data_IF_124150059713
#
_entry.id   IF_124150059713
#
_cell.length_a   1.000
_cell.length_b   1.000
_cell.length_c   1.000
_cell.angle_alpha   90.00
_cell.angle_beta   90.00
_cell.angle_gamma   90.00
#
_symmetry.space_group_name_H-M   'P 1'
#
loop_
_entity.id
_entity.type
_entity.pdbx_description
1 polymer ?
#
# COMPACT_ATOMS: atom_id res chain seq x y z
N UNK A 1 -38.24 18.14 8.23
CA UNK A 1 -36.77 18.50 8.48
C UNK A 1 -36.18 17.16 9.13
N UNK A 2 -35.34 16.56 8.31
CA UNK A 2 -34.39 15.45 9.20
C UNK A 2 -33.34 16.13 10.08
N UNK A 3 -33.89 15.64 11.65
CA UNK A 3 -32.78 16.05 12.84
C UNK A 3 -31.67 15.77 13.07
N UNK A 4 -31.07 15.46 11.74
CA UNK A 4 -29.74 14.78 11.70
C UNK A 4 -28.48 16.20 11.54
N UNK A 5 -27.79 15.64 12.59
CA UNK A 5 -26.43 17.14 13.03
C UNK A 5 -25.78 17.52 11.71
N UNK A 6 -25.35 18.94 11.72
CA UNK A 6 -24.97 19.06 10.16
C UNK A 6 -23.48 19.63 10.64
N UNK A 7 -22.60 19.72 9.77
CA UNK A 7 -21.28 20.48 9.64
C UNK A 7 -21.43 21.67 8.63
N UNK A 8 -21.73 23.17 9.05
CA UNK A 8 -21.53 24.42 8.12
C UNK A 8 -19.44 24.54 7.54
N UNK A 9 -19.55 24.09 6.35
CA UNK A 9 -17.93 24.95 5.90
C UNK A 9 -17.69 27.18 5.91
N UNK A 10 -16.86 27.05 6.43
CA UNK A 10 -16.53 28.52 5.97
C UNK A 10 -16.81 28.58 4.84
N UNK A 11 -17.05 30.63 4.40
CA UNK A 11 -17.05 31.10 3.09
C UNK A 11 -15.28 30.95 2.62
N UNK A 12 -15.55 30.42 1.26
CA UNK A 12 -14.15 30.33 0.59
C UNK A 12 -13.46 29.11 0.68
N UNK A 13 -14.08 28.13 1.86
CA UNK A 13 -13.38 26.59 1.83
C UNK A 13 -14.08 25.57 1.80
N UNK A 14 -13.17 24.49 1.67
CA UNK A 14 -14.04 23.36 0.75
C UNK A 14 -13.62 23.12 -0.23
N UNK A 15 -12.79 23.54 -1.04
CA UNK A 15 -12.28 23.28 -1.99
C UNK A 15 -11.60 21.90 -3.13
N UNK A 16 -10.78 21.65 -1.75
CA UNK A 16 -10.37 19.81 -1.99
C UNK A 16 -11.76 19.02 -2.04
N UNK A 17 -12.33 19.26 -1.07
CA UNK A 17 -14.06 18.45 -1.09
C UNK A 17 -14.59 18.59 -1.77
N UNK A 18 -14.93 19.82 -2.63
CA UNK A 18 -15.94 20.14 -3.53
C UNK A 18 -14.86 18.84 -5.28
N UNK A 19 -13.70 19.51 -5.12
CA UNK A 19 -13.21 18.73 -6.39
C UNK A 19 -13.01 17.52 -6.17
N UNK A 20 -13.66 16.80 -5.37
CA UNK A 20 -13.55 15.15 -5.07
C UNK A 20 -12.53 14.69 -4.16
N UNK A 21 -12.41 15.27 -3.33
CA UNK A 21 -11.47 15.06 -2.29
C UNK A 21 -12.55 14.43 -0.71
N UNK A 22 -11.72 13.49 -0.72
CA UNK A 22 -13.07 12.88 1.30
C UNK A 22 -13.14 13.36 2.17
N UNK A 23 -11.85 14.30 2.01
CA UNK A 23 -12.02 14.91 4.02
C UNK A 23 -12.14 16.13 3.97
N UNK A 24 -12.62 16.57 4.96
CA UNK A 24 -12.60 18.16 5.48
C UNK A 24 -11.89 18.55 6.85
N UNK A 25 -11.03 19.46 6.96
CA UNK A 25 -10.33 19.74 7.74
C UNK A 25 -10.86 20.34 9.12
N UNK A 26 -10.54 20.46 10.23
CA UNK A 26 -11.38 20.99 11.53
C UNK A 26 -11.35 22.61 11.17
N UNK A 27 -9.99 22.96 10.19
CA UNK A 27 -9.98 24.84 10.43
C UNK A 27 -11.20 25.27 9.08
N UNK A 28 -11.55 24.28 8.18
CA UNK A 28 -12.31 24.22 6.96
C UNK A 28 -13.93 24.58 7.70
N UNK A 29 -14.67 24.37 9.37
CA UNK A 29 -15.54 23.99 9.78
C UNK A 29 -16.28 25.49 10.21
N UNK A 30 -17.16 25.97 9.92
CA UNK A 30 -17.24 27.46 10.77
C UNK A 30 -18.14 27.25 11.84
N UNK A 31 -19.17 26.14 11.81
CA UNK A 31 -20.10 26.06 12.76
C UNK A 31 -20.87 24.35 12.64
N UNK A 32 -20.42 23.88 13.90
CA UNK A 32 -21.37 22.38 13.76
C UNK A 32 -22.90 22.69 14.33
N UNK A 33 -23.56 21.96 13.85
CA UNK A 33 -25.40 22.35 14.14
C UNK A 33 -25.99 21.35 14.77
N UNK A 34 -26.41 21.09 15.68
CA UNK A 34 -27.40 20.09 16.57
C UNK A 34 -25.77 19.59 17.29
N UNK A 35 -26.41 18.35 18.32
CA UNK A 35 -25.51 17.70 19.28
C UNK A 35 -24.74 16.29 18.64
N UNK A 36 -23.89 16.22 17.96
CA UNK A 36 -23.28 15.16 17.10
C UNK A 36 -22.28 14.88 18.14
N UNK A 37 -22.67 13.06 17.96
CA UNK A 37 -21.41 12.20 19.07
C UNK A 37 -19.90 12.57 17.74
N UNK A 38 -18.68 12.39 18.41
CA UNK A 38 -17.74 11.66 17.24
C UNK A 38 -17.96 10.77 16.94
N UNK A 39 -17.54 10.28 15.89
CA UNK A 39 -17.73 8.95 14.95
C UNK A 39 -18.97 9.12 14.57
N UNK A 40 -20.13 10.17 14.90
CA UNK A 40 -21.34 10.06 14.53
C UNK A 40 -21.41 10.51 12.97
N UNK A 41 -22.26 10.16 12.17
CA UNK A 41 -23.09 11.10 11.12
C UNK A 41 -23.42 12.36 10.97
N UNK A 42 -23.04 12.66 10.10
CA UNK A 42 -23.10 14.43 10.00
C UNK A 42 -23.53 14.78 8.64
N UNK A 43 -24.48 15.64 8.46
CA UNK A 43 -24.62 16.22 6.99
C UNK A 43 -23.47 17.09 6.82
N UNK A 44 -22.92 17.34 5.81
CA UNK A 44 -22.02 18.62 5.19
C UNK A 44 -22.87 19.64 4.40
N UNK A 45 -22.79 21.06 4.91
CA UNK A 45 -23.23 21.78 4.36
C UNK A 45 -22.20 22.74 3.60
N UNK A 46 -22.39 23.43 2.86
CA UNK A 46 -21.50 24.62 2.17
C UNK A 46 -21.73 26.17 2.94
N UNK A 47 -21.23 27.27 2.87
CA UNK A 47 -21.24 28.14 3.74
C UNK A 47 -22.56 29.15 3.58
N UNK A 48 -23.70 28.79 3.20
CA UNK A 48 -24.91 28.97 2.20
C UNK A 48 -25.77 27.64 2.70
N UNK A 49 -25.48 27.07 3.29
CA UNK A 49 -26.36 25.84 4.19
C UNK A 49 -27.07 24.88 2.72
N UNK A 50 -26.20 24.59 1.68
CA UNK A 50 -26.42 24.00 0.50
C UNK A 50 -25.75 22.65 1.08
N UNK A 51 -26.60 21.33 0.70
CA UNK A 51 -26.10 19.93 0.92
C UNK A 51 -25.22 19.66 0.15
N UNK A 52 -23.97 19.08 0.74
CA UNK A 52 -22.99 18.48 -0.09
C UNK A 52 -22.56 17.17 -0.35
N UNK A 53 -23.48 16.83 0.56
CA UNK A 53 -23.33 15.14 1.58
C UNK A 53 -23.25 14.80 2.89
N UNK A 54 -23.15 13.57 3.18
CA UNK A 54 -22.91 12.81 4.41
C UNK A 54 -21.55 12.27 4.96
N UNK A 55 -21.04 12.08 5.98
CA UNK A 55 -19.87 11.64 6.38
C UNK A 55 -19.71 11.50 8.22
N UNK A 56 -18.28 11.09 8.68
CA UNK A 56 -18.20 11.30 9.89
C UNK A 56 -17.67 12.18 10.95
N UNK A 57 -18.32 12.75 11.59
CA UNK A 57 -17.59 13.62 12.24
C UNK A 57 -16.68 13.10 13.53
N UNK A 58 -15.55 13.73 13.78
CA UNK A 58 -14.39 13.34 14.38
C UNK A 58 -13.87 14.54 15.08
N UNK A 59 -14.23 15.54 16.23
CA UNK A 59 -13.56 16.63 16.37
C UNK A 59 -11.85 16.51 16.81
N UNK A 60 -11.32 15.47 17.62
CA UNK A 60 -10.38 15.34 18.21
C UNK A 60 -9.39 14.71 16.70
N UNK A 61 -10.03 14.58 15.69
CA UNK A 61 -9.17 14.47 14.23
C UNK A 61 -8.89 15.60 14.13
N UNK A 62 -7.22 16.07 13.38
CA UNK A 62 -7.21 16.96 12.04
C UNK A 62 -8.04 17.43 10.42
N UNK A 63 -8.41 15.88 10.44
CA UNK A 63 -9.71 14.84 9.54
C UNK A 63 -10.72 14.97 9.76
N UNK A 64 -11.65 16.63 10.80
CA UNK A 64 -13.12 15.74 10.76
C UNK A 64 -13.55 15.64 10.59
N UNK A 65 -13.87 16.04 8.80
CA UNK A 65 -14.84 14.84 8.36
C UNK A 65 -14.50 14.12 7.59
N UNK A 66 -15.12 13.10 7.24
CA UNK A 66 -14.52 11.66 6.20
C UNK A 66 -16.38 11.68 5.55
N UNK A 67 -15.84 11.88 4.14
CA UNK A 67 -17.33 11.77 3.38
C UNK A 67 -17.13 9.97 3.68
N UNK A 68 -18.76 9.68 3.51
CA UNK A 68 -19.63 8.62 2.94
C UNK A 68 -20.19 8.65 1.62
N UNK A 69 -21.02 9.81 1.54
CA UNK A 69 -21.64 9.80 0.61
C UNK A 69 -21.65 11.38 -0.14
N UNK A 70 -21.93 11.54 -1.10
CA UNK A 70 -22.27 12.83 -1.84
C UNK A 70 -23.39 12.86 -2.05
N UNK A 71 -24.62 11.99 -1.59
CA UNK A 71 -25.62 12.15 -2.07
C UNK A 71 -25.89 12.79 0.05
N UNK A 72 -26.58 13.94 0.13
CA UNK A 72 -27.01 14.34 1.24
C UNK A 72 -28.42 13.98 2.16
N UNK A 73 -29.01 13.35 1.18
CA UNK A 73 -30.02 11.97 1.46
C UNK A 73 -29.84 10.78 1.93
N UNK A 74 -28.57 10.46 2.12
CA UNK A 74 -28.39 9.20 2.12
C UNK A 74 -28.31 8.55 3.64
N UNK A 75 -29.06 7.71 3.84
CA UNK A 75 -29.12 6.88 4.94
C UNK A 75 -27.96 5.73 5.05
N UNK A 76 -27.23 5.77 6.28
CA UNK A 76 -26.12 5.11 6.67
C UNK A 76 -26.47 3.94 7.12
N UNK A 77 -27.53 2.83 6.81
CA UNK A 77 -27.88 1.69 7.36
C UNK A 77 -27.08 0.49 6.88
N UNK A 78 -27.67 -0.22 7.23
CA UNK A 78 -26.96 -1.47 7.23
C UNK A 78 -27.15 -2.04 5.55
N UNK A 79 -28.08 -1.57 5.20
CA UNK A 79 -28.14 -1.95 3.18
C UNK A 79 -27.41 -1.25 2.62
N UNK A 80 -27.17 0.04 2.80
CA UNK A 80 -25.74 1.33 2.95
C UNK A 80 -24.66 0.15 2.97
N UNK A 81 -24.17 -0.10 3.78
CA UNK A 81 -22.61 -0.63 4.25
C UNK A 81 -22.72 -2.22 3.24
N UNK A 82 -24.03 -2.57 3.16
CA UNK A 82 -23.45 -4.07 2.09
C UNK A 82 -23.33 -3.99 0.60
N UNK A 83 -24.40 -2.86 0.19
CA UNK A 83 -23.72 -1.98 -1.39
C UNK A 83 -22.50 -1.72 -1.07
N UNK A 84 -21.96 -1.24 0.01
CA UNK A 84 -20.39 -0.77 -0.38
C UNK A 84 -19.48 -1.74 -0.41
N UNK A 85 -19.98 -2.95 0.08
CA UNK A 85 -19.22 -3.87 0.72
C UNK A 85 -19.22 -4.87 -0.49
N UNK A 86 -20.43 -5.05 -0.90
CA UNK A 86 -20.65 -5.98 -2.30
C UNK A 86 -19.72 -5.05 -3.29
N UNK A 87 -20.19 -3.94 -3.57
CA UNK A 87 -19.04 -3.18 -4.79
C UNK A 87 -17.77 -3.45 -4.41
N UNK A 88 -17.26 -3.31 -3.54
CA UNK A 88 -15.26 -2.98 -3.21
C UNK A 88 -15.53 -4.62 -3.85
N UNK A 89 -15.97 -5.65 -3.58
CA UNK A 89 -15.73 -6.78 -3.56
C UNK A 89 -15.52 -7.31 -5.20
N UNK A 90 -16.89 -6.52 -5.26
CA UNK A 90 -16.83 -7.33 -6.98
C UNK A 90 -15.51 -6.95 -8.01
N UNK A 91 -15.71 -5.14 -7.38
CA UNK A 91 -14.51 -4.55 -8.31
C UNK A 91 -12.92 -5.28 -7.50
N UNK A 92 -12.88 -6.34 -6.91
CA UNK A 92 -11.51 -6.99 -6.82
C UNK A 92 -11.62 -8.02 -7.76
N UNK A 93 -12.56 -8.97 -8.13
CA UNK A 93 -12.92 -10.19 -8.68
C UNK A 93 -12.67 -9.51 -10.39
N UNK A 94 -13.41 -7.83 -10.75
CA UNK A 94 -13.23 -7.80 -11.69
C UNK A 94 -12.15 -7.40 -12.47
N UNK A 95 -10.98 -7.49 -11.19
CA UNK A 95 -9.58 -6.52 -11.40
C UNK A 95 -8.04 -7.32 -11.05
N UNK A 96 -8.82 -8.22 -10.06
CA UNK A 96 -7.37 -8.85 -9.72
C UNK A 96 -7.60 -10.18 -9.50
N UNK A 97 -6.55 -10.91 -8.90
CA UNK A 97 -6.80 -12.34 -8.51
C UNK A 97 -7.02 -12.36 -7.07
N UNK A 98 -8.00 -12.66 -6.79
CA UNK A 98 -8.23 -12.90 -5.13
C UNK A 98 -8.08 -13.53 -4.22
N UNK A 99 -7.59 -14.43 -4.67
CA UNK A 99 -6.60 -15.25 -3.35
C UNK A 99 -6.05 -15.05 -2.11
N UNK A 100 -5.32 -13.49 -2.74
CA UNK A 100 -5.07 -13.04 -1.76
C UNK A 100 -4.74 -11.54 -2.58
N UNK A 101 -5.50 -10.12 -1.32
CA UNK A 101 -5.71 -9.16 -1.92
C UNK A 101 -6.40 -8.47 -1.07
N UNK A 102 -6.05 -7.47 -1.07
CA UNK A 102 -7.09 -5.83 -0.62
C UNK A 102 -8.45 -5.90 -0.75
N UNK A 103 -9.36 -6.05 0.25
CA UNK A 103 -10.76 -6.12 -0.25
C UNK A 103 -11.74 -5.14 -0.07
N UNK A 104 -10.63 -4.08 0.73
CA UNK A 104 -11.17 -2.84 1.22
C UNK A 104 -10.17 -2.08 1.23
N UNK A 105 -10.45 -0.95 0.94
CA UNK A 105 -9.29 0.00 0.92
C UNK A 105 -9.27 2.05 0.98
N UNK A 106 -9.99 2.03 2.13
CA UNK A 106 -10.51 2.97 2.75
C UNK A 106 -11.47 3.93 2.07
N UNK A 107 -10.72 5.06 1.68
CA UNK A 107 -11.62 6.29 0.94
C UNK A 107 -11.61 5.70 -0.37
N UNK A 108 -10.90 4.93 -1.43
CA UNK A 108 -11.31 4.64 -2.31
C UNK A 108 -12.24 3.83 -2.70
N UNK A 109 -12.90 3.12 -1.54
CA UNK A 109 -14.07 2.25 -1.71
C UNK A 109 -15.09 2.58 -0.74
N UNK A 110 -15.05 4.15 -0.61
CA UNK A 110 -15.61 5.08 0.26
C UNK A 110 -16.21 4.22 1.86
N UNK A 111 -15.12 3.90 2.50
CA UNK A 111 -15.12 3.05 3.73
C UNK A 111 -14.23 3.96 4.50
N UNK A 112 -14.36 5.35 4.68
CA UNK A 112 -13.07 5.93 5.11
C UNK A 112 -12.08 5.71 6.62
N UNK A 113 -11.37 4.99 5.94
CA UNK A 113 -9.77 4.67 7.33
C UNK A 113 -10.08 3.07 7.74
N UNK A 114 -11.02 2.31 7.19
CA UNK A 114 -10.98 0.58 6.80
C UNK A 114 -10.34 0.75 5.93
N UNK A 115 -9.33 -0.49 6.43
CA UNK A 115 -8.63 -1.40 5.22
C UNK A 115 -8.77 -3.08 5.79
N UNK A 116 -8.94 -3.80 4.66
CA UNK A 116 -9.34 -5.14 4.90
C UNK A 116 -8.72 -5.96 3.79
N UNK A 117 -7.48 -6.60 4.18
CA UNK A 117 -6.45 -7.70 3.39
C UNK A 117 -7.35 -9.02 3.79
N UNK A 118 -7.35 -9.52 2.87
CA UNK A 118 -7.46 -11.04 2.41
C UNK A 118 -6.21 -11.65 2.19
N UNK A 119 -5.95 -12.57 3.42
CA UNK A 119 -4.76 -13.79 3.41
C UNK A 119 -5.30 -15.25 3.13
N UNK A 120 -5.73 -15.74 1.68
CA UNK A 120 -5.93 -16.90 1.56
C UNK A 120 -7.67 -16.84 2.49
N UNK A 121 -7.37 -17.53 3.40
CA UNK A 121 -8.57 -17.72 4.03
C UNK A 121 -8.84 -16.88 5.54
N UNK A 122 -7.93 -16.35 5.55
CA UNK A 122 -7.93 -15.19 6.85
C UNK A 122 -7.98 -13.82 6.14
N UNK A 123 -9.11 -12.54 7.12
CA UNK A 123 -9.04 -11.72 7.09
C UNK A 123 -8.00 -10.88 8.08
N UNK A 124 -7.28 -9.30 7.44
CA UNK A 124 -6.71 -9.00 8.62
C UNK A 124 -7.51 -7.32 8.35
N UNK A 125 -7.77 -6.48 9.28
CA UNK A 125 -8.40 -5.84 9.49
C UNK A 125 -7.48 -4.41 10.27
N UNK A 126 -7.46 -2.88 9.61
CA UNK A 126 -7.32 -2.03 10.22
C UNK A 126 -8.44 -1.19 9.93
N UNK A 127 -8.49 -0.46 11.27
CA UNK A 127 -9.70 0.32 11.29
C UNK A 127 -9.00 1.78 11.79
N UNK A 128 -8.83 2.77 10.98
CA UNK A 128 -8.04 3.48 10.97
C UNK A 128 -8.65 5.50 11.62
N UNK A 129 -10.22 5.69 10.96
CA UNK A 129 -11.16 6.55 12.00
C UNK A 129 -12.31 6.12 12.84
N UNK A 130 -12.29 7.02 13.67
CA UNK A 130 -13.39 6.62 14.61
C UNK A 130 -14.62 5.85 14.69
N UNK A 131 -15.52 6.75 12.95
CA UNK A 131 -16.78 6.79 13.00
C UNK A 131 -16.69 5.29 11.95
N UNK A 132 -15.70 4.76 11.26
CA UNK A 132 -15.54 3.85 10.97
C UNK A 132 -15.67 2.54 11.62
N UNK A 133 -14.83 2.35 13.48
CA UNK A 133 -14.32 1.66 14.04
C UNK A 133 -15.46 1.12 14.38
N UNK A 134 -16.21 2.51 14.73
CA UNK A 134 -18.19 1.74 15.15
C UNK A 134 -18.77 0.99 14.12
N UNK A 135 -18.36 0.70 12.95
CA UNK A 135 -19.33 0.30 11.87
C UNK A 135 -18.44 -1.14 11.76
N UNK A 136 -16.98 -1.45 12.20
CA UNK A 136 -16.32 -2.51 11.68
C UNK A 136 -17.03 -3.73 12.11
N UNK A 137 -17.82 -4.15 12.82
CA UNK A 137 -18.14 -5.30 12.94
C UNK A 137 -19.46 -5.56 11.89
N UNK A 138 -19.94 -4.99 11.97
CA UNK A 138 -20.93 -5.11 11.04
C UNK A 138 -20.07 -4.91 9.27
N UNK A 139 -19.60 -4.13 9.35
CA UNK A 139 -19.11 -4.16 7.75
C UNK A 139 -18.43 -5.73 7.86
N UNK A 140 -17.60 -6.65 8.62
CA UNK A 140 -17.03 -7.50 8.43
C UNK A 140 -17.52 -8.53 8.40
N UNK A 141 -19.02 -8.74 9.32
CA UNK A 141 -20.23 -9.55 9.06
C UNK A 141 -20.54 -9.87 7.70
N UNK A 142 -20.90 -8.76 7.52
CA UNK A 142 -21.22 -8.44 5.60
C UNK A 142 -20.56 -8.86 4.53
N UNK A 143 -19.05 -8.62 4.90
CA UNK A 143 -18.37 -8.99 3.97
C UNK A 143 -17.91 -10.94 4.06
N UNK A 144 -18.14 -11.33 5.39
CA UNK A 144 -17.98 -12.92 5.47
C UNK A 144 -19.02 -13.14 5.25
N UNK A 145 -20.42 -12.60 5.06
CA UNK A 145 -21.56 -13.38 4.49
C UNK A 145 -21.43 -12.96 2.93
N UNK A 146 -20.77 -12.41 2.28
CA UNK A 146 -20.60 -12.28 1.08
C UNK A 146 -20.01 -13.00 0.55
N UNK A 147 -18.65 -13.24 1.05
CA UNK A 147 -17.40 -14.24 0.76
C UNK A 147 -17.86 -15.75 0.70
N UNK A 148 -19.14 -15.91 1.18
CA UNK A 148 -19.65 -17.37 1.53
C UNK A 148 -20.78 -17.71 0.35
N UNK A 149 -21.44 -16.73 0.14
CA UNK A 149 -22.01 -16.35 -1.18
C UNK A 149 -21.13 -17.15 -2.01
N UNK A 150 -20.04 -16.28 -2.33
CA UNK A 150 -19.30 -16.79 -3.26
C UNK A 150 -18.19 -18.04 -3.19
N UNK A 151 -18.57 -19.13 -2.15
CA UNK A 151 -17.67 -20.57 -1.72
C UNK A 151 -16.83 -20.39 -1.23
N UNK A 152 -16.14 -18.75 -0.47
CA UNK A 152 -14.71 -18.71 0.05
C UNK A 152 -15.77 -19.00 1.30
N UNK A 153 -14.65 -19.51 2.20
CA UNK A 153 -14.72 -20.14 3.31
C UNK A 153 -13.79 -18.80 4.34
N UNK A 154 -14.19 -18.29 5.10
CA UNK A 154 -13.13 -17.41 6.12
C UNK A 154 -12.88 -18.01 7.71
N UNK A 155 -12.04 -18.52 7.67
CA UNK A 155 -11.34 -19.39 8.79
C UNK A 155 -11.15 -18.48 10.52
N UNK A 156 -10.67 -17.09 9.97
CA UNK A 156 -10.82 -16.40 11.19
C UNK A 156 -9.93 -14.80 10.36
N UNK A 157 -10.28 -13.68 11.89
CA UNK A 157 -10.07 -12.60 11.37
C UNK A 157 -9.42 -12.20 12.24
N UNK A 158 -7.88 -11.11 11.87
CA UNK A 158 -7.26 -10.96 12.46
C UNK A 158 -7.42 -8.98 12.62
N UNK A 159 -7.11 -8.52 13.99
CA UNK A 159 -7.16 -7.00 13.89
C UNK A 159 -5.91 -6.64 13.92
N UNK A 160 -5.20 -5.58 13.23
CA UNK A 160 -4.09 -4.85 12.73
C UNK A 160 -4.13 -3.06 13.22
N UNK A 161 -5.31 -2.98 14.31
CA UNK A 161 -5.30 -1.87 14.28
C UNK A 161 -4.13 -0.75 15.54
N UNK A 162 -3.18 -1.11 15.25
CA UNK A 162 -1.83 -0.77 16.19
C UNK A 162 -1.10 0.34 15.68
N UNK A 163 -1.62 1.38 14.31
CA UNK A 163 -1.10 2.06 13.75
C UNK A 163 -1.12 3.68 14.58
N UNK A 164 0.11 3.99 15.09
CA UNK A 164 -0.02 5.40 15.70
C UNK A 164 -0.97 6.97 14.92
N UNK A 165 -1.08 6.04 13.87
CA UNK A 165 -2.65 7.31 13.30
C UNK A 165 -4.00 7.34 14.13
N UNK A 166 -3.94 6.12 14.73
CA UNK A 166 -5.49 6.42 15.38
C UNK A 166 -5.20 7.17 16.82
N UNK A 167 -4.16 7.36 17.80
CA UNK A 167 -4.34 8.17 18.56
C UNK A 167 -4.66 9.65 18.26
N UNK A 168 -4.49 9.80 16.54
CA UNK A 168 -4.79 11.10 16.19
C UNK A 168 -6.50 11.14 15.98
N UNK A 169 -7.04 10.25 16.16
CA UNK A 169 -8.29 10.08 16.46
C UNK A 169 -9.13 9.74 17.08
N UNK A 170 -7.99 9.95 18.44
CA UNK A 170 -8.61 9.54 19.81
C UNK A 170 -8.82 8.26 20.09
N UNK A 171 -8.69 7.41 19.63
CA UNK A 171 -8.60 5.78 19.65
C UNK A 171 -7.03 5.21 20.38
N UNK A 172 -7.83 3.99 21.02
CA UNK A 172 -6.55 3.20 21.42
C UNK A 172 -6.11 2.53 20.09
N UNK A 173 -4.51 2.08 20.47
CA UNK A 173 -3.81 1.10 19.52
C UNK A 173 -4.52 -0.50 19.74
N UNK A 174 -4.74 -1.20 18.98
CA UNK A 174 -5.57 -2.10 19.13
C UNK A 174 -4.74 -3.40 17.88
N UNK A 175 -4.68 -4.78 18.71
CA UNK A 175 -4.50 -6.21 18.23
C UNK A 175 -4.79 -7.09 18.38
N UNK A 176 -5.41 -8.26 18.10
CA UNK A 176 -5.89 -9.34 18.53
C UNK A 176 -6.76 -9.80 17.77
N UNK A 177 -7.37 -11.34 17.89
CA UNK A 177 -8.24 -12.17 17.16
C UNK A 177 -9.65 -11.70 17.14
N UNK A 178 -10.31 -10.87 16.46
CA UNK A 178 -11.73 -10.29 16.20
C UNK A 178 -12.82 -12.04 15.92
N UNK A 179 -11.63 -12.98 15.50
CA UNK A 179 -12.63 -14.50 15.56
C UNK A 179 -12.43 -15.29 16.95
N UNK A 180 -12.41 -16.59 16.99
CA UNK A 180 -11.96 -17.81 17.30
C UNK A 180 -10.39 -17.39 17.27
N UNK A 181 -9.74 -17.90 18.34
CA UNK A 181 -7.81 -17.93 17.69
C UNK A 181 -7.52 -18.94 16.82
N UNK A 182 -6.73 -18.33 15.96
CA UNK A 182 -6.35 -19.95 14.69
C UNK A 182 -4.78 -19.52 15.26
N UNK A 183 -4.29 -19.90 13.58
CA UNK A 183 -2.44 -19.75 13.60
C UNK A 183 -2.48 -18.86 12.64
N UNK A 184 -1.62 -17.88 13.30
CA UNK A 184 -1.48 -16.39 12.61
C UNK A 184 -0.71 -16.34 11.01
N UNK A 185 0.24 -17.66 11.36
CA UNK A 185 1.15 -17.83 10.43
C UNK A 185 0.04 -18.61 8.97
N UNK A 186 -0.20 -17.54 8.16
CA UNK A 186 -1.07 -18.10 6.94
C UNK A 186 0.12 -18.57 5.67
N UNK A 187 -0.32 -19.36 4.75
CA UNK A 187 0.48 -19.56 3.67
C UNK A 187 -0.35 -18.66 2.35
N UNK A 188 -0.12 -18.43 1.44
CA UNK A 188 -0.50 -17.56 0.36
C UNK A 188 0.02 -18.09 -1.19
N UNK A 189 -0.49 -17.90 -1.94
CA UNK A 189 0.18 -17.93 -3.07
C UNK A 189 0.27 -16.78 -4.47
N UNK A 190 1.12 -16.16 -4.41
CA UNK A 190 0.83 -15.26 -5.55
C UNK A 190 2.19 -14.88 -6.55
N UNK A 191 1.56 -14.97 -7.67
CA UNK A 191 1.92 -14.95 -9.06
C UNK A 191 3.22 -16.74 -9.20
N UNK A 192 2.23 -17.39 -8.43
CA UNK A 192 2.70 -19.17 -8.38
C UNK A 192 3.68 -19.26 -7.52
N UNK A 193 4.04 -18.22 -6.84
CA UNK A 193 5.11 -18.47 -5.41
C UNK A 193 4.54 -18.45 -4.41
N UNK A 194 4.73 -19.51 -3.28
CA UNK A 194 4.11 -19.88 -1.91
C UNK A 194 5.10 -18.97 -1.18
N UNK A 195 4.22 -17.84 -0.51
CA UNK A 195 4.62 -17.37 1.40
C UNK A 195 3.95 -17.72 2.49
N UNK A 196 4.98 -17.73 3.42
CA UNK A 196 4.23 -18.05 4.49
C UNK A 196 3.80 -16.29 5.47
N UNK A 197 3.08 -15.80 5.16
CA UNK A 197 2.68 -14.39 6.33
C UNK A 197 1.92 -14.51 7.68
N UNK A 198 2.87 -14.05 8.01
CA UNK A 198 2.67 -13.81 9.88
C UNK A 198 1.66 -12.87 10.00
N UNK A 199 0.04 -13.07 9.98
CA UNK A 199 -0.67 -11.71 10.42
C UNK A 199 -0.64 -11.22 11.76
N UNK A 200 0.33 -11.50 12.43
CA UNK A 200 -0.22 -11.26 13.98
C UNK A 200 1.52 -10.09 13.98
N UNK A 201 2.81 -10.96 13.16
CA UNK A 201 4.13 -9.91 13.12
C UNK A 201 4.21 -9.33 12.73
N UNK A 202 3.97 -9.76 11.20
CA UNK A 202 4.18 -9.55 9.92
C UNK A 202 4.43 -7.65 10.10
N UNK A 203 4.63 -7.17 8.48
CA UNK A 203 4.83 -5.53 8.66
C UNK A 203 3.46 -4.88 7.85
N UNK A 204 2.70 -4.23 8.43
CA UNK A 204 1.68 -3.89 8.07
C UNK A 204 0.79 -4.91 8.16
N UNK A 205 -0.24 -5.23 7.32
CA UNK A 205 -1.06 -6.56 7.46
C UNK A 205 -0.45 -7.84 7.53
N UNK A 206 0.44 -7.82 7.36
CA UNK A 206 1.55 -9.14 6.96
C UNK A 206 2.52 -9.33 5.91
N UNK A 207 2.08 -8.60 5.09
CA UNK A 207 2.52 -8.92 3.29
C UNK A 207 2.15 -7.38 2.71
N UNK A 208 2.82 -7.33 1.56
CA UNK A 208 2.96 -5.91 0.68
C UNK A 208 1.99 -6.13 -0.82
N UNK A 209 0.91 -6.69 -0.82
CA UNK A 209 -0.31 -6.75 -1.81
C UNK A 209 -0.36 -6.07 -2.89
N UNK A 210 0.38 -4.13 -2.81
CA UNK A 210 0.53 -3.38 -3.19
C UNK A 210 1.48 -4.44 -4.55
N UNK A 211 2.65 -4.18 -4.23
CA UNK A 211 3.13 -4.78 -5.22
C UNK A 211 3.51 -5.78 -6.13
N UNK A 212 1.77 -6.43 -5.84
CA UNK A 212 1.82 -7.41 -6.46
C UNK A 212 1.90 -8.22 -8.21
N UNK A 213 1.56 -7.41 -8.74
CA UNK A 213 2.03 -7.10 -10.14
C UNK A 213 3.08 -6.25 -11.05
N UNK A 214 3.64 -5.85 -9.87
CA UNK A 214 5.36 -4.89 -9.84
C UNK A 214 6.25 -6.32 -10.02
N UNK A 215 6.31 -7.36 -8.78
CA UNK A 215 6.75 -8.20 -8.98
C UNK A 215 6.12 -9.26 -10.14
N UNK A 216 5.30 -9.86 -10.33
CA UNK A 216 5.13 -10.19 -11.79
C UNK A 216 5.35 -9.78 -13.33
N UNK A 217 5.77 -8.19 -13.04
CA UNK A 217 6.29 -7.18 -14.10
C UNK A 217 7.98 -7.62 -14.42
N UNK A 218 8.51 -8.72 -13.46
CA UNK A 218 9.97 -8.56 -13.37
C UNK A 218 10.51 -10.12 -13.66
N UNK A 219 9.29 -10.84 -13.97
CA UNK A 219 9.28 -12.46 -14.02
C UNK A 219 10.02 -12.64 -15.63
N UNK A 220 9.67 -11.76 -16.60
CA UNK A 220 10.20 -12.10 -17.66
C UNK A 220 11.65 -11.56 -18.16
N UNK A 221 12.17 -10.52 -17.11
CA UNK A 221 13.05 -9.74 -17.32
C UNK A 221 14.40 -10.41 -16.83
N UNK A 222 14.26 -11.87 -15.94
CA UNK A 222 14.94 -12.72 -14.70
C UNK A 222 15.61 -13.86 -15.61
N UNK A 223 14.84 -14.18 -16.54
CA UNK A 223 15.32 -15.19 -17.89
C UNK A 223 16.56 -15.69 -17.79
N UNK A 224 17.41 -16.61 -16.82
CA UNK A 224 18.09 -16.83 -17.34
C UNK A 224 19.54 -15.95 -16.76
N UNK A 225 19.59 -15.05 -16.25
CA UNK A 225 19.79 -14.02 -15.30
C UNK A 225 20.49 -14.00 -14.30
N UNK A 226 21.44 -12.92 -14.03
CA UNK A 226 21.83 -12.89 -12.45
C UNK A 226 20.85 -11.47 -11.79
N UNK A 227 20.66 -11.31 -10.85
CA UNK A 227 19.64 -10.74 -10.12
C UNK A 227 20.05 -10.09 -8.95
N UNK A 228 19.85 -8.95 -8.31
CA UNK A 228 20.04 -8.60 -7.01
C UNK A 228 19.12 -7.85 -6.84
N UNK A 229 18.50 -8.50 -5.96
CA UNK A 229 17.13 -7.58 -4.96
C UNK A 229 17.71 -7.10 -3.35
N UNK A 230 17.28 -5.30 -3.87
CA UNK A 230 17.53 -4.93 -2.56
C UNK A 230 16.12 -4.38 -1.93
N UNK A 231 16.41 -4.54 -0.66
CA UNK A 231 15.29 -4.43 0.40
C UNK A 231 14.45 -5.29 0.34
N UNK A 232 14.63 -6.50 0.08
CA UNK A 232 14.48 -7.89 -0.52
C UNK A 232 13.13 -8.35 0.71
N UNK A 233 13.12 -7.57 1.81
CA UNK A 233 12.05 -8.31 3.03
C UNK A 233 12.14 -9.69 3.25
N UNK A 234 11.05 -10.35 3.25
CA UNK A 234 10.32 -11.62 3.12
C UNK A 234 10.85 -11.86 1.75
N UNK A 235 11.49 -11.60 1.19
CA UNK A 235 11.98 -12.15 -0.37
C UNK A 235 11.36 -12.05 -1.65
N UNK A 236 10.31 -11.74 -1.73
CA UNK A 236 8.73 -11.28 -2.70
C UNK A 236 9.40 -11.35 -4.23
N UNK A 237 10.52 -10.35 -3.68
CA UNK A 237 10.59 -10.30 -5.38
C UNK A 237 11.64 -10.75 -6.19
N UNK A 238 12.54 -11.11 -4.92
CA UNK A 238 14.16 -12.24 -5.09
C UNK A 238 13.18 -13.57 -5.98
N UNK A 239 12.58 -13.84 -5.10
CA UNK A 239 11.03 -14.99 -5.40
C UNK A 239 10.42 -15.19 -6.50
N UNK A 240 10.01 -13.70 -7.05
CA UNK A 240 9.43 -13.79 -8.21
C UNK A 240 10.33 -13.86 -9.88
N UNK A 241 11.64 -13.16 -9.26
CA UNK A 241 12.74 -13.37 -10.07
C UNK A 241 13.10 -14.69 -10.45
N UNK A 242 13.26 -15.97 -9.30
CA UNK A 242 13.54 -16.61 -9.43
C UNK A 242 12.76 -17.77 -10.17
N UNK A 243 11.23 -17.51 -9.64
CA UNK A 243 10.20 -17.87 -10.63
C UNK A 243 10.04 -17.63 -12.35
N UNK A 244 10.52 -16.36 -12.11
CA UNK A 244 10.96 -15.76 -14.11
C UNK A 244 12.01 -16.50 -14.54
N UNK A 245 12.49 -18.00 -13.82
CA UNK A 245 13.84 -18.53 -14.58
C UNK A 245 15.12 -17.89 -14.55
N UNK A 246 15.52 -16.70 -13.46
CA UNK A 246 17.06 -16.37 -13.06
C UNK A 246 17.66 -17.43 -12.40
N UNK A 247 19.11 -17.23 -13.24
CA UNK A 247 20.18 -18.50 -12.70
C UNK A 247 20.60 -18.48 -11.41
N UNK A 248 20.37 -17.35 -11.19
CA UNK A 248 21.10 -16.56 -9.28
C UNK A 248 20.79 -15.75 -9.19
N UNK A 249 19.99 -15.34 -7.84
CA UNK A 249 19.49 -14.11 -6.87
C UNK A 249 20.16 -14.07 -5.68
N UNK A 250 20.62 -13.03 -6.00
CA UNK A 250 20.90 -12.53 -4.04
C UNK A 250 20.06 -11.58 -3.64
N UNK A 251 19.18 -11.72 -2.48
CA UNK A 251 18.21 -10.53 -1.56
C UNK A 251 19.19 -10.17 -1.04
N UNK A 252 19.09 -8.92 -0.66
CA UNK A 252 19.31 -8.13 0.51
C UNK A 252 18.80 -7.52 1.61
N UNK A 253 18.95 -7.46 2.58
CA UNK A 253 18.05 -6.73 3.60
C UNK A 253 18.99 -6.36 5.03
N UNK A 254 18.24 -5.93 5.57
CA UNK A 254 18.76 -4.45 7.00
C UNK A 254 18.27 -5.76 8.16
N UNK A 255 17.37 -6.76 8.07
CA UNK A 255 16.23 -7.27 8.96
C UNK A 255 16.74 -9.07 8.99
N UNK A 256 17.53 -9.05 10.01
CA UNK A 256 17.48 -10.84 10.33
C UNK A 256 16.42 -11.48 10.45
N UNK A 257 15.35 -10.94 11.12
CA UNK A 257 14.05 -11.43 10.99
C UNK A 257 13.19 -11.51 9.31
N UNK A 258 13.40 -10.49 8.81
CA UNK A 258 12.97 -10.57 6.78
C UNK A 258 13.96 -11.85 6.27
N UNK A 259 15.05 -11.75 6.24
CA UNK A 259 16.47 -12.59 5.86
C UNK A 259 15.91 -14.08 5.84
N UNK A 260 15.67 -14.23 7.35
CA UNK A 260 15.25 -14.94 7.98
C UNK A 260 14.05 -16.07 7.37
N UNK A 261 12.96 -15.21 7.37
CA UNK A 261 11.55 -15.21 6.69
C UNK A 261 11.78 -15.78 5.12
N UNK A 262 12.58 -14.95 4.30
CA UNK A 262 12.86 -14.95 2.76
C UNK A 262 13.48 -16.23 2.70
N UNK A 263 14.61 -16.80 3.76
CA UNK A 263 15.39 -18.11 3.32
C UNK A 263 14.15 -19.30 3.77
N UNK A 264 13.04 -19.04 4.36
CA UNK A 264 12.31 -20.00 4.69
C UNK A 264 10.97 -19.90 3.26
N UNK A 265 11.31 -18.89 3.10
CA UNK A 265 10.29 -18.96 1.64
C UNK A 265 10.99 -19.17 0.35
N UNK A 266 12.00 -19.13 0.42
CA UNK A 266 12.93 -20.26 -0.72
C UNK A 266 13.28 -21.71 -0.40
N UNK A 267 13.28 -21.84 0.61
CA UNK A 267 13.34 -23.22 0.52
C UNK A 267 11.63 -23.70 0.41
N UNK A 268 10.29 -23.33 0.81
CA UNK A 268 8.82 -23.42 0.61
C UNK A 268 8.71 -23.60 -0.69
N UNK A 269 9.35 -23.48 -1.71
CA UNK A 269 9.55 -23.39 -2.90
C UNK A 269 10.20 -24.12 -3.98
N UNK A 270 11.09 -24.81 -3.18
CA UNK A 270 12.69 -25.34 -3.99
C UNK A 270 13.58 -24.48 -5.00
N UNK A 271 13.81 -23.45 -3.89
CA UNK A 271 14.34 -22.53 -4.89
C UNK A 271 16.19 -22.28 -4.88
N UNK A 272 15.87 -22.85 -3.03
CA UNK A 272 17.29 -22.53 -2.33
C UNK A 272 18.63 -23.02 -3.13
N UNK A 273 18.54 -23.26 -4.22
CA UNK A 273 19.65 -23.68 -4.76
C UNK A 273 20.23 -22.32 -5.30
N UNK A 274 19.05 -21.54 -5.87
CA UNK A 274 19.74 -20.27 -6.64
C UNK A 274 19.41 -19.03 -5.89
N UNK A 275 18.57 -19.13 -4.95
CA UNK A 275 18.55 -17.71 -3.88
C UNK A 275 18.97 -17.92 -2.82
N UNK A 276 19.25 -16.81 -2.91
CA UNK A 276 20.64 -16.44 -1.27
C UNK A 276 19.99 -15.22 -1.08
N UNK A 277 19.97 -15.19 0.34
CA UNK A 277 19.78 -14.33 1.25
C UNK A 277 20.67 -13.55 1.81
N UNK A 278 21.06 -12.36 2.24
CA UNK A 278 22.22 -11.55 2.92
C UNK A 278 21.47 -10.45 4.00
N UNK A 279 21.57 -10.59 5.36
CA UNK A 279 21.35 -9.46 6.14
C UNK A 279 22.67 -8.56 6.27
N UNK A 280 22.29 -7.24 5.39
CA UNK A 280 23.69 -6.27 5.02
C UNK A 280 22.35 -5.26 4.59
N UNK A 281 23.16 -4.02 5.19
CA UNK A 281 22.87 -2.56 4.90
C UNK A 281 23.40 -2.38 2.81
N UNK A 282 21.89 -2.19 2.51
CA UNK A 282 22.04 -1.59 1.07
C UNK A 282 23.12 -0.57 0.65
N UNK A 283 23.09 0.79 1.54
CA UNK A 283 23.99 1.75 1.47
C UNK A 283 25.41 1.39 1.59
N UNK A 284 25.66 0.21 2.67
CA UNK A 284 26.92 -0.21 2.50
C UNK A 284 27.42 -1.43 1.31
N UNK A 285 26.59 -1.83 0.66
CA UNK A 285 26.79 -3.24 0.02
C UNK A 285 26.88 -2.46 -1.66
N UNK A 286 25.79 -1.63 -1.61
CA UNK A 286 25.87 -1.31 -3.42
C UNK A 286 27.19 -1.16 -3.75
N UNK A 287 28.11 0.05 -2.66
CA UNK A 287 29.26 0.75 -2.86
C UNK A 287 30.67 -0.61 -3.29
N UNK A 288 30.12 -1.63 -1.78
CA UNK A 288 31.02 -2.49 -2.18
C UNK A 288 31.25 -3.57 -3.16
N UNK A 289 30.41 -4.05 -3.82
CA UNK A 289 29.52 -4.76 -4.93
C UNK A 289 30.97 -3.80 -6.28
N UNK A 290 30.01 -2.34 -6.50
CA UNK A 290 30.56 -1.78 -7.58
C UNK A 290 32.28 -1.71 -7.15
N UNK A 291 32.83 -1.61 -6.41
CA UNK A 291 34.40 -1.94 -5.98
C UNK A 291 34.90 -3.04 -6.43
N UNK A 292 34.12 -4.19 -6.02
CA UNK A 292 34.03 -5.71 -6.55
C UNK A 292 34.42 -5.77 -8.56
N UNK A 293 33.52 -4.51 -9.16
CA UNK A 293 33.00 -4.90 -10.80
C UNK A 293 31.97 -6.19 -10.95
N UNK A 294 31.13 -6.31 -9.69
CA UNK A 294 30.27 -7.50 -9.94
C UNK A 294 29.02 -6.51 -10.51
N UNK A 295 28.59 -7.40 -11.61
CA UNK A 295 27.24 -6.64 -12.79
C UNK A 295 26.42 -7.83 -12.70
N UNK A 296 25.14 -7.33 -12.57
CA UNK A 296 23.70 -8.13 -12.42
C UNK A 296 22.95 -7.79 -14.06
N UNK A 297 22.46 -8.59 -14.76
CA UNK A 297 21.20 -8.57 -15.42
C UNK A 297 19.99 -7.79 -15.03
N UNK A 298 19.67 -7.91 -14.17
CA UNK A 298 18.54 -7.19 -13.56
C UNK A 298 18.79 -6.27 -11.98
N UNK A 299 18.46 -5.50 -11.86
CA UNK A 299 18.44 -4.96 -10.32
C UNK A 299 17.35 -4.48 -9.55
N UNK A 300 17.07 -4.64 -8.67
CA UNK A 300 15.21 -4.57 -8.14
C UNK A 300 15.86 -3.73 -6.82
N UNK A 301 15.44 -2.22 -6.88
CA UNK A 301 15.38 -1.52 -5.61
C UNK A 301 13.98 -1.58 -5.02
N UNK A 302 13.71 -1.60 -3.74
CA UNK A 302 12.39 -1.57 -2.66
C UNK A 302 12.57 -1.06 -1.92
N UNK A 303 12.98 0.15 -1.72
CA UNK A 303 13.32 1.03 -0.74
C UNK A 303 12.48 1.21 -0.13
N UNK A 304 12.05 1.44 1.50
CA UNK A 304 11.45 1.65 2.56
C UNK A 304 10.69 3.47 2.03
N UNK A 305 9.75 4.33 2.53
CA UNK A 305 9.66 5.46 2.73
C UNK A 305 10.65 6.12 3.06
N UNK A 306 11.86 6.85 2.44
CA UNK A 306 12.62 7.53 3.04
C UNK A 306 12.18 8.74 3.39
N UNK A 307 10.69 9.26 3.08
CA UNK A 307 10.25 10.53 3.55
C UNK A 307 8.80 10.49 3.96
N UNK A 308 8.40 10.62 4.96
CA UNK A 308 7.11 10.74 5.65
C UNK A 308 6.49 12.35 5.90
N UNK A 309 7.12 13.51 5.42
CA UNK A 309 7.16 14.49 5.89
C UNK A 309 7.51 15.65 4.84
N UNK A 310 7.08 16.67 4.23
CA UNK A 310 7.64 17.97 3.46
C UNK A 310 8.80 18.02 3.63
N UNK A 311 9.29 17.96 4.97
CA UNK A 311 10.21 19.01 5.46
C UNK A 311 11.60 17.43 5.02
N UNK A 312 11.15 16.45 5.32
CA UNK A 312 12.40 15.25 5.11
C UNK A 312 12.54 14.98 3.49
N UNK A 313 11.68 15.67 2.50
CA UNK A 313 12.16 15.76 1.19
C UNK A 313 13.42 15.44 0.13
N UNK A 314 13.77 16.58 1.37
CA UNK A 314 15.36 16.58 0.43
C UNK A 314 16.47 15.63 0.71
N UNK A 315 16.70 14.86 2.12
CA UNK A 315 17.15 14.11 2.57
C UNK A 315 16.70 12.77 1.45
N UNK A 316 15.40 12.19 1.48
CA UNK A 316 14.82 11.46 0.83
C UNK A 316 15.25 11.26 -0.82
N UNK A 317 15.44 12.45 -1.23
CA UNK A 317 16.18 12.50 -2.75
C UNK A 317 17.28 12.30 -2.68
N UNK A 318 17.87 12.40 -1.44
CA UNK A 318 19.42 12.31 -1.97
C UNK A 318 19.84 10.59 -1.61
N UNK A 319 18.72 10.23 -0.83
CA UNK A 319 18.46 8.35 -0.57
C UNK A 319 18.29 8.21 -1.64
N UNK A 320 17.54 8.23 -2.46
CA UNK A 320 17.07 7.94 -3.45
C UNK A 320 17.80 8.05 -4.70
N UNK A 321 18.36 9.32 -5.31
CA UNK A 321 19.99 9.53 -5.79
C UNK A 321 20.92 8.11 -5.77
N UNK A 322 21.05 8.20 -4.52
CA UNK A 322 22.43 7.26 -4.20
C UNK A 322 22.57 6.19 -4.46
N UNK A 323 21.09 5.29 -3.91
CA UNK A 323 20.68 4.06 -4.21
C UNK A 323 20.38 3.68 -6.07
N UNK A 324 19.87 4.91 -6.68
CA UNK A 324 19.60 4.48 -8.07
C UNK A 324 21.00 4.75 -8.58
N UNK A 325 22.00 5.55 -8.42
CA UNK A 325 23.25 5.70 -8.97
C UNK A 325 23.91 4.26 -8.89
N UNK A 326 23.73 3.89 -8.00
CA UNK A 326 24.15 2.43 -7.38
C UNK A 326 23.56 1.48 -8.25
N UNK A 327 22.48 1.15 -8.00
CA UNK A 327 21.81 0.21 -8.91
C UNK A 327 22.37 0.33 -10.47
N UNK A 328 22.27 1.35 -11.20
CA UNK A 328 22.44 1.33 -12.70
C UNK A 328 23.96 1.21 -12.98
N UNK A 329 24.96 1.93 -11.91
CA UNK A 329 26.14 0.63 -11.80
C UNK A 329 26.87 -0.21 -12.26
N UNK A 330 25.63 -1.23 -11.26
CA UNK A 330 25.64 -2.36 -11.01
C UNK A 330 24.56 -3.03 -12.15
N UNK A 331 24.09 -2.78 -12.95
CA UNK A 331 23.50 -3.34 -13.96
C UNK A 331 24.75 -3.42 -15.20
N UNK A 332 24.60 -4.49 -15.93
CA UNK A 332 25.09 -4.98 -17.03
C UNK A 332 24.80 -3.76 -18.38
N UNK A 333 25.29 -3.71 -19.62
CA UNK A 333 24.81 -3.01 -20.42
C UNK A 333 23.94 -3.78 -21.29
N UNK A 334 22.43 -3.31 -21.31
CA UNK A 334 21.09 -3.89 -22.07
C UNK A 334 20.40 -4.95 -21.29
N UNK A 335 21.10 -4.71 -19.92
CA UNK A 335 20.11 -5.32 -18.44
C UNK A 335 19.43 -4.30 -17.97
N UNK A 336 18.24 -4.46 -17.14
CA UNK A 336 17.41 -3.97 -16.48
C UNK A 336 17.61 -3.42 -14.76
N UNK A 337 17.24 -2.32 -14.39
CA UNK A 337 16.90 -1.62 -12.83
C UNK A 337 15.24 -1.41 -12.91
N UNK A 338 14.84 -2.05 -11.91
CA UNK A 338 13.15 -1.92 -10.95
C UNK A 338 13.53 -1.39 -10.12
N UNK A 339 12.71 -0.05 -10.08
CA UNK A 339 12.90 1.00 -8.83
C UNK A 339 11.69 1.51 -8.75
N UNK A 340 11.37 1.77 -7.47
CA UNK A 340 10.17 2.37 -6.94
C UNK A 340 10.26 3.13 -6.18
N UNK A 341 9.31 3.83 -5.71
CA UNK A 341 8.93 4.59 -3.63
C UNK A 341 7.84 4.56 -3.43
N UNK A 342 7.70 4.33 -2.27
CA UNK A 342 6.21 4.12 -1.67
C UNK A 342 6.43 5.42 -0.88
N UNK A 343 7.21 6.60 -1.20
CA UNK A 343 7.11 7.83 -0.41
C UNK A 343 5.87 8.73 -0.85
N UNK A 344 4.53 8.72 -0.70
CA UNK A 344 3.77 10.07 -0.84
C UNK A 344 3.99 11.54 -1.50
N UNK A 345 5.16 12.03 -0.66
CA UNK A 345 6.36 13.15 -0.92
C UNK A 345 6.93 13.02 -2.03
N UNK A 346 7.27 11.77 -2.53
CA UNK A 346 8.05 11.86 -3.64
C UNK A 346 6.82 11.42 -4.98
N UNK A 347 6.90 12.80 -5.65
CA UNK A 347 6.06 12.74 -6.48
C UNK A 347 6.24 11.63 -7.88
N UNK A 348 5.48 11.23 -8.49
CA UNK A 348 6.41 10.98 -10.03
C UNK A 348 7.17 11.53 -10.82
N UNK A 349 7.36 13.29 -11.07
CA UNK A 349 7.96 13.77 -11.73
C UNK A 349 9.26 14.03 -10.43
N UNK A 350 9.54 14.36 -9.22
CA UNK A 350 10.22 14.22 -8.78
C UNK A 350 11.27 13.09 -8.15
N UNK A 351 10.73 11.90 -8.52
CA UNK A 351 11.18 10.68 -8.58
C UNK A 351 12.27 10.32 -9.75
N UNK A 352 11.21 10.78 -11.23
CA UNK A 352 12.11 10.53 -12.35
C UNK A 352 13.18 11.38 -12.45
N UNK A 353 12.94 12.44 -11.64
CA UNK A 353 14.38 13.76 -12.25
C UNK A 353 15.05 13.14 -10.98
N UNK A 354 14.84 12.52 -10.38
CA UNK A 354 16.20 11.93 -9.31
C UNK A 354 16.67 11.28 -9.97
N UNK A 355 15.72 9.75 -10.44
CA UNK A 355 16.77 9.21 -11.12
C UNK A 355 17.43 9.20 -12.49
N UNK A 356 16.94 10.50 -13.61
CA UNK A 356 17.54 10.86 -14.31
C UNK A 356 19.00 11.46 -13.99
N UNK A 357 19.07 12.21 -13.24
CA UNK A 357 20.60 12.64 -12.15
C UNK A 357 21.27 11.70 -11.74
N UNK A 358 20.92 10.48 -11.36
CA UNK A 358 21.72 9.72 -11.24
C UNK A 358 21.67 8.67 -12.26
N UNK A 359 21.52 8.72 -13.10
CA UNK A 359 21.68 8.06 -14.91
C UNK A 359 23.05 8.95 -15.14
N UNK A 360 22.88 10.08 -14.95
CA UNK A 360 23.86 10.91 -15.78
C UNK A 360 25.34 11.07 -14.66
N UNK A 361 25.17 10.83 -13.66
CA UNK A 361 26.47 10.70 -12.97
C UNK A 361 26.82 9.36 -13.03
N UNK A 362 26.02 8.53 -13.37
CA UNK A 362 26.66 6.96 -13.96
C UNK A 362 27.02 7.01 -15.06
N UNK A 363 27.03 7.91 -16.06
CA UNK A 363 27.39 8.11 -17.79
C UNK A 363 26.86 6.65 -17.70
N UNK A 364 25.33 6.73 -18.05
CA UNK A 364 24.54 5.64 -18.82
C UNK A 364 23.32 6.01 -19.17
N UNK A 365 22.60 5.93 -20.04
CA UNK A 365 21.57 5.83 -20.69
C UNK A 365 20.18 4.74 -20.05
N UNK A 366 19.06 5.47 -20.17
CA UNK A 366 17.78 4.56 -19.57
C UNK A 366 16.85 4.80 -20.52
N UNK A 367 16.11 3.40 -20.91
CA UNK A 367 15.17 3.44 -21.41
C UNK A 367 14.22 3.12 -20.77
N UNK A 368 12.92 3.64 -20.77
CA UNK A 368 11.51 3.20 -19.70
C UNK A 368 10.52 1.98 -20.78
N UNK A 369 10.93 1.16 -20.06
CA UNK A 369 10.05 -0.17 -20.43
C UNK A 369 8.58 0.20 -19.76
N UNK A 370 8.55 0.14 -18.47
CA UNK A 370 7.49 0.40 -17.62
C UNK A 370 7.43 1.47 -16.61
N UNK A 371 5.59 1.98 -16.84
CA UNK A 371 5.30 2.92 -15.68
C UNK A 371 4.45 2.23 -15.02
N UNK A 372 4.56 1.70 -13.57
CA UNK A 372 3.54 0.97 -12.83
C UNK A 372 3.31 1.64 -11.78
N UNK A 373 2.11 1.77 -10.57
CA UNK A 373 1.61 2.28 -9.62
C UNK A 373 1.31 0.78 -8.57
N UNK A 374 0.64 1.13 -7.81
CA UNK A 374 0.29 -0.17 -6.75
C UNK A 374 -0.73 -0.72 -7.39
N UNK A 375 -0.63 -2.27 -6.93
CA UNK A 375 -1.84 -3.12 -7.62
C UNK A 375 -3.04 -2.75 -7.79
N UNK A 376 -4.27 -3.11 -8.69
CA UNK A 376 -5.56 -2.64 -8.85
C UNK A 376 -5.94 -3.12 -7.63
N UNK A 377 -5.84 -3.64 -6.75
CA UNK A 377 -6.76 -4.14 -5.62
C UNK A 377 -6.68 -2.64 -4.14
N UNK A 378 -5.67 -1.97 -4.75
CA UNK A 378 -5.66 -0.91 -3.99
C UNK A 378 -5.66 0.54 -4.78
N UNK A 379 -7.00 0.52 -5.14
CA UNK A 379 -7.41 1.72 -6.61
C UNK A 379 -6.80 2.90 -5.91
N UNK A 380 -6.63 4.00 -7.13
CA UNK A 380 -6.49 5.61 -6.81
C UNK A 380 -7.74 5.92 -6.95
N UNK A 381 -8.33 6.56 -6.06
CA UNK A 381 -9.40 7.23 -6.11
C UNK A 381 -8.88 8.83 -7.21
N UNK A 382 -9.32 9.26 -8.32
CA UNK A 382 -9.56 10.38 -8.52
C UNK A 382 -9.83 11.58 -7.80
N UNK A 383 -9.23 12.51 -7.65
CA UNK A 383 -9.24 13.79 -6.50
C UNK A 383 -9.48 13.33 -4.49
N UNK A 384 -8.52 12.41 -4.55
CA UNK A 384 -7.95 12.09 -3.36
C UNK A 384 -6.60 11.38 -4.14
N UNK A 385 -5.89 13.03 -3.45
CA UNK A 385 -4.17 12.73 -4.53
C UNK A 385 -3.12 11.45 -2.95
N UNK A 386 -3.82 11.74 -2.22
CA UNK A 386 -3.09 10.30 -1.48
C UNK A 386 -3.45 8.94 -1.53
N UNK A 387 -4.46 8.80 -2.42
CA UNK A 387 -4.59 7.45 -2.43
C UNK A 387 -3.40 6.99 -3.49
N UNK A 388 -2.90 8.01 -3.91
CA UNK A 388 -1.74 7.51 -5.10
C UNK A 388 -0.26 7.54 -4.56
N UNK A 389 -0.04 6.39 -4.26
CA UNK A 389 1.89 6.51 -3.14
C UNK A 389 3.14 5.70 -3.68
N UNK A 390 2.72 4.57 -4.77
CA UNK A 390 3.44 4.11 -5.43
C UNK A 390 3.94 4.28 -6.31
N UNK A 391 5.09 4.75 -6.88
CA UNK A 391 6.08 4.92 -7.80
C UNK A 391 6.71 3.36 -8.36
N UNK A 392 6.63 2.77 -9.48
CA UNK A 392 7.72 1.83 -9.78
C UNK A 392 7.98 1.79 -11.11
N UNK A 393 9.41 2.16 -11.47
CA UNK A 393 9.75 2.21 -13.09
C UNK A 393 10.54 0.92 -13.56
N UNK A 394 10.15 0.30 -14.29
CA UNK A 394 11.21 -0.83 -15.04
C UNK A 394 12.09 0.09 -16.03
N UNK A 395 13.31 0.30 -16.20
CA UNK A 395 13.92 1.07 -17.30
C UNK A 395 15.18 -0.63 -17.67
N UNK A 396 15.63 -0.34 -19.20
CA UNK A 396 16.87 -0.89 -19.90
C UNK A 396 18.12 0.07 -19.54
N UNK A 397 19.15 -0.40 -19.02
CA UNK A 397 20.18 0.68 -18.93
C UNK A 397 21.64 0.06 -19.80
N UNK A 398 21.91 1.18 -20.48
CA UNK A 398 22.13 1.16 -22.06
C UNK A 398 23.76 1.72 -22.22
N UNK A 399 24.77 1.78 -22.45
CA UNK A 399 25.71 2.52 -22.53
C UNK A 399 25.75 3.77 -23.21
N UNK A 400 26.27 4.89 -23.40
CA UNK A 400 26.71 6.37 -24.09
C UNK A 400 27.24 5.14 -24.71
N UNK A 401 27.16 5.11 -26.28
CA UNK A 401 28.55 4.70 -26.73
C UNK A 401 28.57 5.67 -27.78
#
# INVERSE_FOLDING_TARGET
MSDTPAIRLKRGEGHAFKAGGPWIYDNEIAEILGEPADGGIVRIEDYNGYPLGVGFLNRASTIAVRLLSRDAGAVIDRDFLERRVRAAWQYRKDTVDTSSCRVIFGESDFLPGLVVDKFADVLVVESLALGIDRLKSTILSLLVDLLKEDGIFVRGIYERSDAKVRLKEGMERVKGFLSDPFDPVVEIVENGVRYQVDVAEGQKTGFFLDQKYNRLAIQPLARGGRVLDCFTHTGAFALNAAKGGAAEVLGVDASELGVAQATQNAALNGMSDRVRFACRDVFELLPELERKGEKFDLVILDPPAFTKSRASVKKAVTGYREINLRGIKLVKNGGYLATCSCSHFMTPELFTKTIGEAARDARRRLRQVEYRTQSPDHPVLWGADQSLYLKFYIFQVVDDA
#
